data_IF_856745217816
#
_entry.id   IF_856745217816
#
_cell.length_a   1.000
_cell.length_b   1.000
_cell.length_c   1.000
_cell.angle_alpha   90.00
_cell.angle_beta   90.00
_cell.angle_gamma   90.00
#
_symmetry.space_group_name_H-M   'P 1'
#
loop_
_entity.id
_entity.type
_entity.pdbx_description
1 polymer ?
#
# COMPACT_ATOMS: atom_id res chain seq x y z
N UNK A 1 -51.13 -46.06 21.26
CA UNK A 1 -49.85 -46.98 21.24
C UNK A 1 -49.01 -45.81 20.01
N UNK A 2 -49.14 -44.30 19.34
CA UNK A 2 -47.79 -44.01 19.19
C UNK A 2 -46.84 -42.88 19.63
N UNK A 3 -47.67 -42.55 21.03
CA UNK A 3 -46.85 -41.32 21.51
C UNK A 3 -44.90 -42.36 22.43
N UNK A 4 -45.25 -43.49 22.71
CA UNK A 4 -44.33 -44.26 23.74
C UNK A 4 -43.50 -44.89 22.74
N UNK A 5 -43.89 -44.90 21.25
CA UNK A 5 -42.31 -45.10 20.38
C UNK A 5 -41.56 -43.88 20.21
N UNK A 6 -42.08 -42.78 20.03
CA UNK A 6 -41.72 -41.08 19.94
C UNK A 6 -40.84 -41.13 21.14
N UNK A 7 -40.88 -41.57 22.05
CA UNK A 7 -39.73 -41.20 23.28
C UNK A 7 -38.61 -42.32 23.56
N UNK A 8 -38.76 -43.30 23.11
CA UNK A 8 -37.83 -44.54 22.84
C UNK A 8 -36.67 -43.81 21.99
N UNK A 9 -37.09 -43.09 21.05
CA UNK A 9 -36.12 -43.04 20.09
C UNK A 9 -35.06 -41.83 20.32
N UNK A 10 -35.92 -40.79 20.98
CA UNK A 10 -35.02 -39.46 21.45
C UNK A 10 -33.83 -40.06 22.42
N UNK A 11 -34.27 -40.63 23.63
CA UNK A 11 -33.16 -41.46 24.52
C UNK A 11 -32.34 -42.49 24.11
N UNK A 12 -32.92 -42.95 22.97
CA UNK A 12 -31.33 -44.07 22.17
C UNK A 12 -30.56 -43.03 21.51
N UNK A 13 -31.28 -42.17 20.93
CA UNK A 13 -29.89 -40.73 20.16
C UNK A 13 -29.54 -39.42 21.17
N UNK A 14 -30.56 -39.61 22.36
CA UNK A 14 -29.14 -38.77 23.43
C UNK A 14 -27.89 -39.82 23.89
N UNK A 15 -28.26 -40.52 24.50
CA UNK A 15 -27.27 -42.12 24.84
C UNK A 15 -26.27 -42.20 23.99
N UNK A 16 -26.51 -42.33 22.30
CA UNK A 16 -26.05 -42.26 21.24
C UNK A 16 -25.24 -41.23 21.11
N UNK A 17 -24.88 -40.15 21.32
CA UNK A 17 -24.42 -38.59 21.32
C UNK A 17 -23.32 -38.70 22.28
N UNK A 18 -24.02 -39.06 23.59
CA UNK A 18 -23.28 -39.32 24.34
C UNK A 18 -22.19 -40.10 24.76
N UNK A 19 -22.38 -41.06 24.68
CA UNK A 19 -21.18 -42.48 23.73
C UNK A 19 -19.86 -41.55 22.80
N UNK A 20 -20.68 -40.99 22.13
CA UNK A 20 -19.46 -40.59 20.89
C UNK A 20 -19.04 -39.00 21.38
N UNK A 21 -19.57 -38.53 22.17
CA UNK A 21 -18.55 -36.96 23.14
C UNK A 21 -17.03 -37.83 24.14
N UNK A 22 -18.24 -38.83 24.64
CA UNK A 22 -16.82 -38.95 25.28
C UNK A 22 -15.64 -39.99 24.92
N UNK A 23 -16.61 -40.60 24.11
CA UNK A 23 -15.06 -41.61 23.37
C UNK A 23 -14.26 -40.90 22.27
N UNK A 24 -14.31 -39.45 22.02
CA UNK A 24 -13.76 -38.44 21.18
C UNK A 24 -12.65 -38.07 22.40
N UNK A 25 -12.88 -37.07 23.75
CA UNK A 25 -12.32 -37.19 24.78
C UNK A 25 -11.19 -37.84 25.27
N UNK A 26 -11.34 -39.42 25.14
CA UNK A 26 -10.59 -40.04 25.19
C UNK A 26 -8.80 -40.70 24.67
N UNK A 27 -9.08 -39.90 23.61
CA UNK A 27 -7.71 -39.10 22.94
C UNK A 27 -6.76 -38.47 22.57
N UNK A 28 -6.75 -37.55 23.49
CA UNK A 28 -6.10 -36.53 23.87
C UNK A 28 -4.91 -36.21 24.59
N UNK A 29 -4.83 -37.85 25.28
CA UNK A 29 -3.31 -37.65 26.20
C UNK A 29 -2.48 -38.87 25.51
N UNK A 30 -1.84 -39.01 24.40
CA UNK A 30 -0.57 -39.41 23.93
C UNK A 30 0.44 -38.16 24.04
N UNK A 31 1.15 -37.79 25.36
CA UNK A 31 2.23 -37.23 25.56
C UNK A 31 3.38 -37.69 24.22
N UNK A 32 3.30 -36.77 23.31
CA UNK A 32 4.59 -36.89 22.54
C UNK A 32 5.85 -36.90 23.04
N UNK A 33 6.67 -37.33 23.36
CA UNK A 33 8.04 -37.67 24.19
C UNK A 33 8.64 -36.46 23.00
N UNK A 34 8.95 -35.53 23.34
CA UNK A 34 10.09 -35.10 22.60
C UNK A 34 11.18 -35.99 22.20
N UNK A 35 11.65 -35.94 20.95
CA UNK A 35 12.73 -36.83 20.04
C UNK A 35 13.92 -36.17 20.70
N UNK A 36 14.87 -37.14 21.41
CA UNK A 36 15.82 -36.66 22.11
C UNK A 36 16.80 -35.81 20.97
N UNK A 37 17.65 -34.80 22.24
CA UNK A 37 18.25 -33.68 21.27
C UNK A 37 19.77 -34.35 21.25
N UNK A 38 19.70 -34.47 19.61
CA UNK A 38 21.22 -34.94 19.25
C UNK A 38 21.96 -33.52 19.17
N UNK A 39 23.01 -33.78 20.00
CA UNK A 39 24.14 -32.25 20.24
C UNK A 39 24.30 -32.56 18.65
N UNK A 40 24.15 -31.09 18.32
CA UNK A 40 24.38 -30.26 17.74
C UNK A 40 25.80 -29.91 17.36
N UNK A 41 26.45 -30.13 16.31
CA UNK A 41 27.96 -30.59 16.20
C UNK A 41 28.74 -28.70 16.27
N UNK A 42 29.63 -28.40 17.87
CA UNK A 42 29.94 -27.62 17.40
C UNK A 42 30.85 -26.74 16.30
N UNK A 43 29.58 -25.62 16.17
CA UNK A 43 30.37 -24.29 14.94
C UNK A 43 31.30 -24.46 15.16
N UNK A 44 32.42 -24.63 13.92
CA UNK A 44 33.85 -24.54 13.88
C UNK A 44 33.98 -23.05 14.17
N UNK A 45 34.74 -22.39 14.35
CA UNK A 45 35.03 -20.78 14.48
C UNK A 45 35.84 -21.00 12.99
N UNK A 46 35.26 -20.06 12.69
CA UNK A 46 35.45 -19.75 11.07
C UNK A 46 35.95 -18.60 11.48
N UNK A 47 37.15 -18.62 10.75
CA UNK A 47 38.95 -17.77 10.97
C UNK A 47 38.46 -16.50 10.60
N UNK A 48 38.68 -15.59 10.74
CA UNK A 48 38.26 -14.48 10.12
C UNK A 48 39.00 -14.13 8.63
N UNK A 49 38.27 -13.97 7.38
CA UNK A 49 38.75 -14.08 5.93
C UNK A 49 39.16 -13.11 5.90
N UNK A 50 40.07 -12.95 5.67
CA UNK A 50 41.11 -12.06 4.87
C UNK A 50 40.37 -11.35 3.88
N UNK A 51 40.12 -10.03 3.77
CA UNK A 51 39.31 -9.53 2.39
C UNK A 51 40.11 -9.64 1.63
N UNK A 52 39.48 -10.35 0.68
CA UNK A 52 40.04 -11.22 -1.14
C UNK A 52 39.95 -9.88 -1.72
N UNK A 53 41.14 -9.73 -2.03
CA UNK A 53 41.59 -8.75 -3.27
C UNK A 53 40.13 -8.71 -4.34
N UNK A 54 40.08 -7.44 -4.48
CA UNK A 54 38.97 -7.21 -5.42
C UNK A 54 39.31 -8.31 -6.64
N UNK A 55 37.88 -8.67 -7.70
CA UNK A 55 38.81 -9.78 -8.66
C UNK A 55 39.23 -9.32 -9.83
N UNK A 56 40.10 -9.68 -10.18
CA UNK A 56 40.90 -9.43 -11.39
C UNK A 56 39.70 -8.49 -12.53
N UNK A 57 39.74 -7.42 -13.00
CA UNK A 57 39.09 -6.53 -13.66
C UNK A 57 39.17 -7.50 -14.82
N UNK A 58 38.09 -7.53 -15.44
CA UNK A 58 38.02 -8.91 -16.82
C UNK A 58 38.39 -7.92 -17.88
N UNK A 59 39.12 -8.08 -19.12
CA UNK A 59 39.34 -7.11 -20.16
C UNK A 59 38.50 -6.37 -20.61
N UNK A 60 37.33 -6.97 -20.20
CA UNK A 60 35.71 -6.31 -20.96
C UNK A 60 35.36 -5.14 -20.15
N UNK A 61 35.75 -4.86 -18.94
CA UNK A 61 35.80 -3.29 -18.25
C UNK A 61 36.43 -2.57 -18.32
N UNK A 62 36.16 -0.97 -18.85
CA UNK A 62 36.91 0.57 -18.62
C UNK A 62 37.50 0.65 -17.31
N UNK A 63 36.36 0.79 -16.62
CA UNK A 63 36.31 1.64 -15.03
C UNK A 63 35.56 2.91 -15.61
N UNK A 64 35.12 3.25 -14.11
CA UNK A 64 34.51 4.58 -13.87
C UNK A 64 35.42 5.91 -14.12
N UNK A 65 36.79 5.38 -13.89
CA UNK A 65 37.07 7.15 -14.25
C UNK A 65 37.74 7.25 -15.73
N UNK A 66 37.74 5.70 -16.65
CA UNK A 66 37.77 6.12 -18.15
C UNK A 66 36.94 6.30 -18.46
N UNK A 67 35.54 6.47 -18.50
CA UNK A 67 34.52 6.80 -18.68
C UNK A 67 33.85 8.17 -18.18
N UNK A 68 34.58 9.00 -17.00
CA UNK A 68 34.34 10.01 -16.52
C UNK A 68 35.06 11.46 -17.71
N UNK A 69 36.04 10.47 -18.43
CA UNK A 69 37.28 11.40 -19.14
C UNK A 69 35.85 12.26 -20.18
N UNK A 70 34.78 11.44 -21.02
CA UNK A 70 33.90 12.11 -21.78
C UNK A 70 32.95 12.00 -21.47
N UNK A 71 32.64 11.53 -20.33
CA UNK A 71 31.05 11.66 -19.39
C UNK A 71 30.97 12.47 -18.59
N UNK A 72 31.93 13.75 -18.10
CA UNK A 72 32.04 13.95 -16.55
C UNK A 72 30.71 14.74 -15.80
N UNK A 73 30.05 15.53 -16.53
CA UNK A 73 28.51 15.28 -15.98
C UNK A 73 27.91 14.44 -15.49
N UNK A 74 27.97 13.22 -15.70
CA UNK A 74 27.37 12.08 -15.54
C UNK A 74 27.91 12.21 -14.50
N UNK A 75 28.74 11.32 -14.23
CA UNK A 75 30.22 10.94 -13.23
C UNK A 75 29.66 12.09 -12.26
N UNK A 76 29.85 13.50 -12.38
CA UNK A 76 29.48 13.99 -11.35
C UNK A 76 28.26 13.97 -10.32
N UNK A 77 26.89 13.89 -11.65
CA UNK A 77 25.97 13.75 -11.21
C UNK A 77 25.65 12.29 -10.46
N UNK A 78 26.09 11.64 -10.49
CA UNK A 78 26.38 9.87 -10.00
C UNK A 78 26.97 10.00 -8.57
N UNK A 79 28.05 11.05 -8.73
CA UNK A 79 29.34 11.07 -7.61
C UNK A 79 28.24 11.61 -6.32
N UNK A 80 27.10 12.47 -6.65
CA UNK A 80 26.40 13.20 -5.87
C UNK A 80 25.17 12.41 -5.27
N UNK A 81 25.22 11.27 -5.45
CA UNK A 81 24.36 10.25 -5.15
C UNK A 81 24.63 9.22 -4.09
N UNK A 82 23.71 8.64 -3.96
CA UNK A 82 23.94 7.49 -3.00
C UNK A 82 24.98 6.23 -3.43
N UNK A 83 24.31 6.42 -4.99
CA UNK A 83 25.22 5.18 -5.87
C UNK A 83 26.74 5.39 -5.76
N UNK A 84 26.88 6.79 -5.84
CA UNK A 84 28.86 7.54 -5.86
C UNK A 84 28.88 6.95 -4.61
N UNK A 85 28.76 6.57 -3.86
CA UNK A 85 29.31 6.14 -2.29
C UNK A 85 30.36 5.11 -2.08
N UNK A 86 31.64 5.63 -2.79
CA UNK A 86 32.54 4.24 -2.72
C UNK A 86 32.85 3.59 -1.18
N UNK A 87 32.44 4.30 -0.26
CA UNK A 87 32.10 3.81 0.79
C UNK A 87 31.31 2.94 1.61
N UNK A 88 30.43 2.74 0.98
CA UNK A 88 29.25 2.06 0.84
C UNK A 88 29.28 0.74 -0.30
N UNK A 89 29.29 -0.27 0.67
CA UNK A 89 29.68 -1.53 -0.37
C UNK A 89 28.56 -2.13 -1.10
N UNK A 90 27.26 -1.21 -0.74
CA UNK A 90 26.20 -1.89 -1.61
C UNK A 90 25.57 -0.86 -2.51
N UNK A 91 26.58 0.36 -2.97
CA UNK A 91 26.32 1.46 -3.90
C UNK A 91 27.38 0.55 -5.15
N UNK A 92 26.68 1.25 -6.45
CA UNK A 92 27.57 0.61 -7.77
C UNK A 92 28.72 1.50 -7.24
N UNK A 93 29.14 2.47 -7.22
CA UNK A 93 30.81 3.02 -6.58
C UNK A 93 31.28 2.24 -6.08
N UNK A 94 30.84 1.38 -4.68
CA UNK A 94 31.93 0.58 -4.55
C UNK A 94 31.99 -1.07 -5.41
N UNK A 95 31.75 -0.78 -6.54
CA UNK A 95 31.76 -2.57 -7.06
C UNK A 95 32.11 -1.83 -8.68
N UNK A 96 31.58 -2.15 -9.38
CA UNK A 96 31.57 -1.30 -11.05
C UNK A 96 31.67 -0.02 -11.37
N UNK A 97 31.26 0.64 -10.69
CA UNK A 97 30.94 2.12 -10.74
C UNK A 97 29.33 2.09 -12.05
N UNK A 98 30.04 2.79 -12.92
CA UNK A 98 29.30 3.21 -13.95
C UNK A 98 29.02 2.08 -14.98
N UNK A 99 29.81 1.00 -14.83
CA UNK A 99 29.70 -0.64 -15.22
C UNK A 99 28.68 -0.99 -14.55
N UNK A 100 28.15 -1.37 -13.51
CA UNK A 100 26.96 -1.82 -12.48
C UNK A 100 25.83 -1.86 -13.36
N UNK A 101 25.66 -0.84 -13.76
CA UNK A 101 24.22 -0.53 -14.69
C UNK A 101 24.72 -0.49 -16.42
N UNK A 102 25.03 0.28 -16.90
CA UNK A 102 25.52 0.41 -17.99
C UNK A 102 26.25 -1.38 -18.66
N UNK A 103 26.63 -2.48 -17.86
CA UNK A 103 27.17 -3.19 -18.00
C UNK A 103 29.43 -3.37 -18.80
N UNK A 104 29.87 -4.07 -18.98
CA UNK A 104 30.89 -3.81 -19.64
C UNK A 104 31.61 -2.58 -20.96
N UNK A 105 32.27 -2.08 -20.33
CA UNK A 105 32.61 -0.78 -21.23
C UNK A 105 33.59 -0.40 -22.18
N UNK A 106 34.64 -1.72 -22.28
CA UNK A 106 35.63 -1.68 -22.93
C UNK A 106 35.56 -1.72 -24.30
N UNK A 107 34.70 -1.82 -24.93
CA UNK A 107 34.19 -2.20 -26.34
C UNK A 107 33.92 -0.58 -26.72
N UNK A 108 33.17 0.01 -25.88
CA UNK A 108 32.55 1.22 -26.21
C UNK A 108 33.36 2.27 -26.02
N UNK A 109 34.82 1.89 -25.44
CA UNK A 109 35.82 3.02 -25.43
C UNK A 109 36.63 3.18 -26.49
N UNK A 110 36.94 0.92 -26.80
CA UNK A 110 37.85 1.00 -27.90
C UNK A 110 37.13 1.80 -29.28
N UNK A 111 35.73 1.81 -29.85
CA UNK A 111 35.37 2.38 -31.17
C UNK A 111 34.61 3.37 -30.80
N UNK A 112 33.90 4.00 -29.59
CA UNK A 112 33.05 5.19 -28.81
C UNK A 112 31.21 4.70 -29.96
N UNK A 113 31.25 3.23 -30.08
CA UNK A 113 30.28 2.50 -31.01
C UNK A 113 28.98 3.03 -29.59
N UNK A 114 27.98 3.27 -29.59
CA UNK A 114 26.69 3.20 -28.70
C UNK A 114 26.02 2.17 -28.61
N UNK A 115 26.53 1.07 -29.98
CA UNK A 115 25.90 -0.53 -29.51
C UNK A 115 26.55 -1.37 -28.21
N UNK A 116 27.63 -0.83 -27.97
CA UNK A 116 28.44 -1.60 -26.78
C UNK A 116 28.03 -1.21 -25.37
N UNK A 117 27.21 -0.79 -25.08
CA UNK A 117 26.76 -0.24 -24.23
C UNK A 117 25.15 0.24 -23.77
N UNK A 118 24.73 -0.82 -22.73
CA UNK A 118 23.21 -0.21 -22.39
C UNK A 118 22.76 1.45 -21.93
N UNK A 119 22.50 1.35 -22.51
CA UNK A 119 21.49 3.11 -22.89
C UNK A 119 19.92 2.64 -22.05
N UNK A 120 19.83 3.18 -21.37
CA UNK A 120 18.45 3.26 -20.07
C UNK A 120 17.28 4.20 -21.46
N UNK A 121 17.36 4.86 -22.25
CA UNK A 121 16.91 5.86 -23.22
C UNK A 121 16.06 4.98 -24.45
N UNK A 122 16.65 4.07 -24.57
CA UNK A 122 16.56 2.74 -25.81
C UNK A 122 16.21 1.11 -25.21
N UNK A 123 16.57 1.34 -23.85
CA UNK A 123 16.36 -0.43 -23.17
C UNK A 123 15.33 -0.58 -23.13
N UNK A 124 14.47 -1.57 -23.60
CA UNK A 124 12.97 -1.89 -22.75
C UNK A 124 12.64 -1.57 -21.19
N UNK A 125 11.45 -1.54 -21.27
CA UNK A 125 11.08 -1.27 -19.53
C UNK A 125 11.41 -2.16 -18.49
N UNK A 126 11.25 -3.55 -18.82
CA UNK A 126 11.69 -4.63 -18.55
C UNK A 126 12.95 -4.86 -18.25
N UNK A 127 13.62 -4.72 -18.99
CA UNK A 127 15.34 -4.94 -19.14
C UNK A 127 16.22 -3.97 -18.53
N UNK A 128 15.14 -2.81 -18.63
CA UNK A 128 15.39 -1.08 -17.50
C UNK A 128 15.33 -2.06 -15.89
N UNK A 129 14.18 -2.14 -16.10
CA UNK A 129 13.48 -2.69 -14.13
C UNK A 129 14.38 -3.98 -14.14
N UNK A 130 15.04 -4.79 -14.14
CA UNK A 130 15.85 -5.79 -14.25
C UNK A 130 16.73 -5.46 -13.90
N UNK A 131 17.69 -4.07 -14.19
CA UNK A 131 18.77 -4.11 -14.62
C UNK A 131 18.95 -3.13 -12.51
N UNK A 132 17.80 -2.55 -12.21
CA UNK A 132 17.58 -1.95 -10.95
C UNK A 132 17.13 -2.48 -10.17
N UNK A 133 16.27 -3.92 -10.47
CA UNK A 133 15.83 -4.67 -9.43
C UNK A 133 16.97 -5.79 -8.73
N UNK A 134 17.93 -5.70 -9.42
CA UNK A 134 19.47 -6.49 -9.20
C UNK A 134 20.00 -6.25 -7.79
N UNK A 135 19.63 -5.04 -7.28
CA UNK A 135 19.80 -4.30 -5.92
C UNK A 135 18.89 -3.94 -5.19
N UNK A 136 17.56 -3.28 -5.74
CA UNK A 136 16.31 -2.60 -5.24
C UNK A 136 15.12 -3.68 -5.45
N UNK A 137 15.04 -4.67 -4.91
CA UNK A 137 14.59 -5.82 -4.78
C UNK A 137 13.91 -6.26 -3.47
N UNK A 138 13.86 -5.26 -2.12
CA UNK A 138 13.24 -5.64 -1.50
C UNK A 138 12.73 -4.12 -0.26
N UNK A 139 11.90 -4.45 0.30
CA UNK A 139 11.12 -3.34 1.11
C UNK A 139 10.45 -2.69 0.48
N UNK A 140 10.14 -1.56 0.22
CA UNK A 140 9.44 -0.64 -0.85
C UNK A 140 9.01 -1.05 -2.23
N UNK A 141 9.87 -1.64 -2.60
CA UNK A 141 10.54 -2.55 -3.99
C UNK A 141 9.62 -3.66 -4.27
N UNK A 142 9.43 -4.57 -3.07
CA UNK A 142 9.19 -5.93 -3.85
C UNK A 142 8.15 -6.46 -4.22
N UNK A 143 7.30 -5.11 -4.05
CA UNK A 143 5.85 -5.12 -5.06
C UNK A 143 6.18 -4.55 -6.08
N UNK A 144 6.90 -4.44 -7.40
CA UNK A 144 7.47 -3.72 -8.42
C UNK A 144 6.72 -5.09 -9.45
N UNK A 145 7.21 -5.84 -9.40
CA UNK A 145 6.98 -7.29 -9.74
C UNK A 145 5.22 -7.63 -10.21
N UNK A 146 4.81 -7.73 -10.85
CA UNK A 146 3.32 -7.60 -10.79
C UNK A 146 2.44 -6.39 -10.30
N UNK A 147 3.44 -5.32 -9.88
CA UNK A 147 2.47 -4.06 -10.16
C UNK A 147 2.02 -3.51 -11.24
N UNK A 148 0.88 -2.30 -11.01
CA UNK A 148 0.14 -1.78 -12.19
C UNK A 148 1.09 -0.93 -12.76
N UNK A 149 1.97 -0.35 -12.02
CA UNK A 149 3.09 0.31 -13.02
C UNK A 149 4.21 -0.56 -13.68
N UNK A 150 4.15 -1.89 -13.54
CA UNK A 150 4.73 -2.65 -14.80
C UNK A 150 4.39 -2.69 -15.57
N UNK A 151 2.76 -3.46 -15.09
CA UNK A 151 1.91 -4.02 -16.22
C UNK A 151 2.09 -2.84 -17.23
N UNK A 152 2.09 -1.66 -16.70
CA UNK A 152 1.68 -0.56 -18.02
C UNK A 152 3.16 -0.19 -18.81
N UNK A 153 4.38 -0.48 -18.55
CA UNK A 153 5.90 -0.52 -19.47
C UNK A 153 6.19 0.25 -18.96
N UNK A 154 5.80 1.02 -17.07
CA UNK A 154 6.73 1.99 -16.52
C UNK A 154 7.70 1.18 -16.05
N UNK A 155 9.34 2.14 -16.61
CA UNK A 155 11.03 1.68 -15.71
C UNK A 155 10.55 2.69 -14.74
N UNK A 156 11.76 1.92 -14.17
CA UNK A 156 12.32 3.18 -12.82
C UNK A 156 12.82 4.32 -13.51
N UNK A 157 13.01 4.49 -14.98
CA UNK A 157 13.72 5.63 -15.24
C UNK A 157 12.30 6.41 -15.74
N UNK A 158 11.26 6.10 -15.63
CA UNK A 158 9.82 6.63 -15.67
C UNK A 158 10.20 8.05 -14.71
N UNK A 159 10.64 7.69 -14.28
CA UNK A 159 10.30 8.75 -12.60
C UNK A 159 11.56 8.87 -11.13
N UNK A 160 12.52 8.31 -11.76
CA UNK A 160 13.81 8.26 -11.12
C UNK A 160 15.19 8.93 -11.78
N UNK A 161 15.80 9.57 -11.70
CA UNK A 161 16.59 10.35 -12.60
C UNK A 161 18.07 9.93 -11.63
N UNK A 162 19.14 8.91 -12.14
CA UNK A 162 20.48 8.58 -11.47
C UNK A 162 21.43 9.74 -11.82
N UNK A 163 21.74 10.28 -12.85
CA UNK A 163 22.52 11.01 -12.65
C UNK A 163 22.33 12.28 -12.71
N UNK A 164 20.53 12.74 -13.16
CA UNK A 164 20.31 14.37 -12.90
C UNK A 164 19.35 14.76 -12.13
N UNK A 165 19.42 13.77 -10.73
CA UNK A 165 17.86 14.15 -10.19
C UNK A 165 17.58 15.48 -9.66
N UNK A 166 16.30 15.86 -9.63
CA UNK A 166 16.09 17.16 -9.66
C UNK A 166 14.99 17.57 -7.96
N UNK A 167 15.14 16.02 -7.19
CA UNK A 167 14.46 16.43 -6.16
C UNK A 167 16.22 15.63 -5.42
N UNK A 168 15.48 16.59 -4.08
CA UNK A 168 17.13 15.81 -2.81
C UNK A 168 16.65 14.26 -2.53
N UNK A 169 15.35 13.84 -2.46
CA UNK A 169 14.60 12.56 -2.36
C UNK A 169 14.41 11.92 -3.17
N UNK A 170 15.21 10.47 -3.03
CA UNK A 170 14.28 9.49 -3.94
C UNK A 170 15.21 9.44 -5.27
N UNK A 171 15.54 10.43 -5.50
CA UNK A 171 16.53 11.03 -6.69
C UNK A 171 15.15 10.49 -7.71
N UNK A 172 14.13 11.50 -8.00
CA UNK A 172 12.82 12.00 -8.63
C UNK A 172 13.38 12.45 -10.19
N UNK A 173 12.90 12.48 -11.07
CA UNK A 173 13.19 12.99 -12.33
C UNK A 173 12.71 14.37 -12.55
N UNK A 174 11.76 14.66 -11.30
CA UNK A 174 10.82 16.13 -11.06
C UNK A 174 11.42 16.64 -10.24
N UNK A 175 11.31 18.03 -10.01
CA UNK A 175 11.61 18.61 -8.54
C UNK A 175 10.83 17.86 -7.18
N UNK A 176 9.23 17.74 -7.35
CA UNK A 176 8.39 17.45 -6.66
C UNK A 176 8.33 16.10 -6.89
N UNK A 177 7.25 14.91 -5.81
CA UNK A 177 6.85 14.06 -5.99
C UNK A 177 5.63 14.08 -6.73
N UNK A 178 4.44 14.83 -6.18
CA UNK A 178 3.33 15.43 -7.26
C UNK A 178 3.52 15.76 -8.68
N UNK A 179 4.98 16.58 -8.95
CA UNK A 179 4.97 16.90 -9.78
C UNK A 179 5.54 15.29 -10.85
N UNK A 180 5.96 14.40 -10.65
CA UNK A 180 6.17 12.74 -11.30
C UNK A 180 4.78 12.39 -11.33
N UNK A 181 3.99 12.38 -10.32
CA UNK A 181 2.55 11.46 -9.88
C UNK A 181 1.82 12.35 -11.49
N UNK A 182 2.03 14.07 -11.69
CA UNK A 182 0.40 14.36 -12.05
C UNK A 182 1.14 14.15 -13.45
N UNK A 183 2.28 14.07 -14.20
CA UNK A 183 2.38 13.64 -15.74
C UNK A 183 1.48 12.99 -16.26
N UNK A 184 1.08 11.49 -14.99
CA UNK A 184 -0.33 10.56 -15.92
C UNK A 184 -1.64 10.75 -14.87
N UNK A 185 -1.28 11.04 -13.46
CA UNK A 185 -2.42 11.02 -12.67
C UNK A 185 -2.82 12.78 -12.68
N UNK A 186 -3.69 12.87 -13.36
CA UNK A 186 -3.64 14.47 -13.55
C UNK A 186 -4.87 14.76 -12.86
N UNK A 187 -5.78 13.60 -12.59
CA UNK A 187 -7.43 13.96 -12.42
C UNK A 187 -7.04 14.10 -10.52
N UNK A 188 -6.26 12.87 -10.07
CA UNK A 188 -6.37 12.73 -8.54
C UNK A 188 -5.70 14.00 -7.83
N UNK A 189 -4.40 14.79 -8.82
CA UNK A 189 -3.67 15.73 -8.64
C UNK A 189 -4.64 17.22 -9.00
N UNK A 190 -5.65 17.30 -9.51
CA UNK A 190 -6.61 18.32 -9.61
C UNK A 190 -7.44 17.98 -8.34
N UNK A 191 -8.11 17.18 -7.63
CA UNK A 191 -8.55 16.64 -6.51
C UNK A 191 -7.81 17.36 -5.28
N UNK A 192 -6.53 16.70 -5.64
CA UNK A 192 -6.36 17.83 -4.14
C UNK A 192 -5.64 19.45 -4.14
N UNK A 193 -6.03 19.67 -4.91
CA UNK A 193 -6.34 21.63 -4.88
C UNK A 193 -7.46 21.65 -5.03
N UNK A 194 -8.53 20.99 -5.07
CA UNK A 194 -9.72 21.70 -4.42
C UNK A 194 -9.49 22.00 -3.34
N UNK A 195 -10.98 22.91 -2.94
CA UNK A 195 -11.65 23.71 -2.22
C UNK A 195 -11.84 23.17 -0.20
N UNK A 196 -11.93 21.59 -0.83
CA UNK A 196 -12.09 20.55 0.04
C UNK A 196 -11.14 19.21 -0.64
N UNK A 197 -10.25 19.67 0.35
CA UNK A 197 -8.81 18.30 -0.07
C UNK A 197 -8.55 17.89 1.08
N UNK A 198 -7.74 16.72 1.19
CA UNK A 198 -6.92 16.53 2.53
C UNK A 198 -5.80 17.48 2.83
N UNK A 199 -6.25 18.28 3.86
CA UNK A 199 -5.30 19.53 4.20
C UNK A 199 -3.79 18.98 4.39
N UNK A 200 -3.43 17.96 4.81
CA UNK A 200 -2.45 17.52 4.97
C UNK A 200 -1.11 17.33 3.44
N UNK A 201 -1.89 16.48 2.68
CA UNK A 201 -1.40 17.17 1.49
C UNK A 201 -1.73 18.17 0.45
N UNK A 202 -2.39 19.10 0.93
CA UNK A 202 -2.06 20.15 0.09
C UNK A 202 -1.36 21.08 0.47
N UNK A 203 -1.23 21.12 1.99
CA UNK A 203 0.22 21.39 2.48
C UNK A 203 1.49 21.38 2.28
N UNK A 204 1.66 20.58 1.39
CA UNK A 204 3.06 19.60 1.61
C UNK A 204 3.21 19.40 2.41
N UNK A 205 2.56 19.11 3.83
CA UNK A 205 3.35 17.78 5.08
C UNK A 205 3.02 16.43 4.35
N UNK A 206 1.83 15.60 3.41
CA UNK A 206 2.01 14.66 3.10
C UNK A 206 2.27 14.31 1.31
N UNK A 207 2.66 13.58 0.60
CA UNK A 207 3.04 13.49 0.09
C UNK A 207 2.13 11.89 -0.97
N UNK A 208 1.83 11.79 -2.15
CA UNK A 208 1.13 10.64 -2.54
C UNK A 208 1.68 9.08 -1.92
N UNK A 209 2.90 9.42 -2.02
CA UNK A 209 3.51 7.92 -1.15
C UNK A 209 3.46 8.00 0.17
N UNK A 210 2.76 9.21 1.14
CA UNK A 210 2.34 8.84 2.65
C UNK A 210 1.34 7.88 2.45
N UNK A 211 0.59 7.51 1.70
CA UNK A 211 -0.45 6.76 1.44
C UNK A 211 -0.60 5.40 0.58
N UNK A 212 0.18 5.88 -0.70
CA UNK A 212 0.93 4.62 -1.50
C UNK A 212 1.98 4.31 -1.65
N UNK A 213 2.25 3.16 -1.69
CA UNK A 213 3.42 2.88 -2.69
C UNK A 213 3.38 2.31 -3.74
N UNK A 214 4.09 3.83 -4.88
CA UNK A 214 4.15 3.63 -6.12
C UNK A 214 4.66 2.13 -6.87
N UNK A 215 6.06 1.66 -6.05
CA UNK A 215 6.65 0.34 -6.68
C UNK A 215 5.37 -0.91 -6.84
N UNK A 216 4.19 -0.78 -5.93
CA UNK A 216 3.52 -1.46 -5.85
C UNK A 216 3.34 -2.04 -4.08
N UNK A 217 2.40 -3.28 -4.08
CA UNK A 217 2.23 -3.78 -3.04
C UNK A 217 1.57 -5.22 -3.19
N UNK A 218 1.90 -5.89 -2.40
CA UNK A 218 2.06 -7.83 -2.34
C UNK A 218 0.58 -8.04 -1.47
N UNK A 219 -0.16 -7.10 -0.86
CA UNK A 219 -1.13 -7.29 -0.23
C UNK A 219 -2.52 -6.48 -0.76
N UNK A 220 -2.48 -5.51 -1.63
CA UNK A 220 -3.81 -4.73 -2.37
C UNK A 220 -3.67 -3.98 -3.44
N UNK A 221 -4.49 -4.43 -4.21
CA UNK A 221 -4.12 -3.55 -5.36
C UNK A 221 -4.41 -2.28 -5.40
N UNK A 222 -5.21 -1.52 -4.76
CA UNK A 222 -4.53 0.10 -4.67
C UNK A 222 -3.34 0.46 -4.16
N UNK A 223 -2.32 -0.42 -4.35
CA UNK A 223 -0.68 0.00 -3.60
C UNK A 223 -0.78 1.15 -2.61
N UNK A 224 -1.44 0.64 -2.08
CA UNK A 224 -1.29 1.35 -0.17
C UNK A 224 -0.25 1.04 0.90
N UNK A 225 0.40 1.96 1.26
CA UNK A 225 1.34 1.75 2.00
C UNK A 225 1.82 0.86 2.94
N UNK A 226 0.41 1.00 3.68
CA UNK A 226 -0.05 0.94 5.25
C UNK A 226 -1.07 0.21 5.14
N UNK A 227 -1.32 -1.57 6.20
CA UNK A 227 -2.59 -2.58 6.07
C UNK A 227 -2.93 -3.03 5.10
N UNK A 228 -3.42 -3.73 4.82
CA UNK A 228 -4.29 -4.85 4.13
C UNK A 228 -5.85 -4.38 3.68
N UNK A 229 -5.91 -3.23 4.07
CA UNK A 229 -7.24 -2.50 3.87
C UNK A 229 -7.12 -1.10 3.88
N UNK A 230 -8.69 -0.19 3.14
CA UNK A 230 -8.32 1.54 2.93
C UNK A 230 -8.65 1.93 4.29
N UNK A 231 -9.13 0.89 5.40
CA UNK A 231 -9.35 1.67 6.56
C UNK A 231 -8.38 1.38 7.66
N UNK A 232 -7.72 0.67 7.54
CA UNK A 232 -6.24 0.16 8.29
C UNK A 232 -5.05 1.35 7.39
N UNK A 233 -5.15 1.71 6.25
CA UNK A 233 -4.25 2.93 5.81
C UNK A 233 -4.95 4.56 6.73
N UNK A 234 -6.11 5.00 6.72
CA UNK A 234 -6.76 5.97 7.10
C UNK A 234 -6.81 5.94 9.03
N UNK A 235 -6.96 4.51 9.03
CA UNK A 235 -7.11 4.70 10.99
C UNK A 235 -5.90 4.67 11.76
N UNK A 236 -4.43 4.69 10.46
CA UNK A 236 -3.03 4.68 10.94
C UNK A 236 -2.77 6.53 11.33
N UNK A 237 -3.54 7.19 10.86
CA UNK A 237 -3.69 8.51 11.61
C UNK A 237 -4.68 8.95 11.94
N UNK A 238 -6.27 8.55 11.98
CA UNK A 238 -7.33 8.58 12.28
C UNK A 238 -8.12 7.13 13.07
N UNK A 239 -6.89 7.15 13.94
CA UNK A 239 -6.95 6.51 15.45
C UNK A 239 -8.28 6.24 16.23
N UNK A 240 -9.12 7.80 16.00
CA UNK A 240 -10.44 7.48 16.61
C UNK A 240 -11.52 7.61 15.96
N UNK A 241 -11.26 6.56 14.87
CA UNK A 241 -12.35 6.28 13.62
C UNK A 241 -11.80 4.60 13.88
N UNK A 242 -11.13 4.19 14.84
CA UNK A 242 -10.44 2.49 14.41
C UNK A 242 -11.61 1.62 15.26
N UNK A 243 -12.44 2.04 15.76
CA UNK A 243 -13.84 0.90 16.73
C UNK A 243 -12.35 -0.58 17.09
N UNK A 244 -13.42 -1.06 17.58
CA UNK A 244 -14.94 -1.20 17.80
C UNK A 244 -15.59 -0.65 18.35
N UNK A 245 -16.02 -0.56 17.77
CA UNK A 245 -17.64 0.28 18.82
C UNK A 245 -19.06 -0.20 19.16
N UNK A 246 -19.74 0.18 20.38
CA UNK A 246 -20.55 -0.80 20.65
C UNK A 246 -21.62 -0.47 19.59
N UNK A 247 -21.93 0.51 19.13
CA UNK A 247 -23.20 0.88 17.79
C UNK A 247 -21.91 1.06 16.38
N UNK A 248 -21.62 -0.47 15.95
CA UNK A 248 -20.77 0.06 14.43
C UNK A 248 -22.46 0.57 13.13
N UNK A 249 -21.74 1.23 12.43
CA UNK A 249 -22.21 1.49 11.29
C UNK A 249 -21.23 0.55 10.15
N UNK A 250 -22.05 -0.16 9.38
CA UNK A 250 -21.46 -1.18 8.48
C UNK A 250 -20.34 -0.55 7.31
N UNK A 251 -21.29 0.16 6.53
CA UNK A 251 -20.50 0.80 5.40
C UNK A 251 -18.58 1.77 6.20
N UNK A 252 -19.07 2.04 6.96
CA UNK A 252 -18.36 2.47 7.96
C UNK A 252 -16.69 1.66 8.05
N UNK A 253 -17.27 0.35 8.78
CA UNK A 253 -16.18 -0.93 9.02
C UNK A 253 -16.19 -1.54 8.12
N UNK A 254 -16.67 -1.29 6.63
CA UNK A 254 -16.44 -1.57 5.44
C UNK A 254 -15.11 -0.84 4.74
N UNK A 255 -15.46 0.04 4.35
CA UNK A 255 -14.58 1.08 3.74
C UNK A 255 -14.77 2.66 3.92
N UNK A 256 -14.05 3.12 4.70
CA UNK A 256 -14.26 4.78 4.98
C UNK A 256 -14.55 5.31 3.19
N UNK A 257 -14.22 4.84 2.01
CA UNK A 257 -13.94 5.43 0.66
C UNK A 257 -15.16 5.31 0.22
N UNK A 258 -16.13 4.52 0.89
CA UNK A 258 -17.56 4.41 0.43
C UNK A 258 -18.16 5.90 0.24
N UNK A 259 -18.22 6.65 1.61
CA UNK A 259 -18.27 7.93 2.06
C UNK A 259 -17.14 9.10 1.23
N UNK A 260 -15.91 8.98 1.24
CA UNK A 260 -14.84 9.57 1.45
C UNK A 260 -13.67 9.81 0.34
N UNK A 261 -14.03 10.94 -0.50
CA UNK A 261 -12.79 10.52 -1.72
C UNK A 261 -11.44 11.22 -1.17
N UNK A 262 -10.53 11.01 -0.19
CA UNK A 262 -9.30 10.86 0.78
C UNK A 262 -8.25 12.24 -0.49
N UNK A 263 -8.36 12.12 -1.90
CA UNK A 263 -7.76 13.30 -2.87
C UNK A 263 -8.58 14.29 -2.76
N UNK A 264 -10.08 14.12 -2.56
CA UNK A 264 -11.00 15.78 -2.27
C UNK A 264 -12.07 15.61 -3.02
N UNK A 265 -12.56 16.52 -3.06
CA UNK A 265 -14.08 16.87 -3.35
C UNK A 265 -15.03 17.98 -3.36
N UNK A 266 -15.64 18.41 -4.06
CA UNK A 266 -16.41 19.70 -4.10
C UNK A 266 -17.67 19.75 -2.35
N UNK A 267 -17.92 18.57 -2.28
CA UNK A 267 -18.93 18.30 -0.93
C UNK A 267 -17.92 19.02 0.67
N UNK A 268 -18.15 18.79 1.90
CA UNK A 268 -17.69 18.79 3.10
C UNK A 268 -17.43 17.59 3.47
N UNK A 269 -16.66 17.98 3.76
CA UNK A 269 -15.21 16.61 4.57
C UNK A 269 -15.45 15.80 3.53
N UNK A 270 -15.16 16.13 2.09
CA UNK A 270 -14.45 15.54 1.59
C UNK A 270 -15.30 13.98 0.93
N UNK A 271 -16.80 14.20 1.64
CA UNK A 271 -17.67 13.28 0.96
C UNK A 271 -17.42 13.51 -0.61
N UNK A 272 -17.75 11.98 -0.81
CA UNK A 272 -18.03 11.50 -2.48
C UNK A 272 -19.37 12.25 -3.10
N UNK A 273 -20.71 12.19 -2.05
CA UNK A 273 -21.84 13.11 -2.51
C UNK A 273 -22.44 13.46 -1.66
N UNK A 274 -22.88 15.06 -1.99
CA UNK A 274 -23.38 15.78 -0.82
C UNK A 274 -24.57 14.96 -0.09
N UNK A 275 -24.96 15.50 1.31
CA UNK A 275 -25.45 14.84 1.92
C UNK A 275 -26.97 16.10 1.59
N UNK A 276 -28.39 15.60 2.02
CA UNK A 276 -28.16 14.15 2.36
C UNK A 276 -28.40 13.03 1.37
N UNK A 277 -28.38 13.37 -0.05
CA UNK A 277 -28.09 12.31 -0.73
C UNK A 277 -27.21 11.18 -0.69
N UNK A 278 -25.75 11.44 0.11
CA UNK A 278 -25.17 10.35 0.42
C UNK A 278 -25.70 9.15 1.23
N UNK A 279 -26.57 9.85 2.49
CA UNK A 279 -27.12 8.89 3.19
C UNK A 279 -28.40 7.80 2.61
N UNK A 280 -29.05 8.77 1.84
CA UNK A 280 -30.40 8.19 1.07
C UNK A 280 -30.13 7.52 -0.09
N UNK A 281 -28.70 6.85 -0.40
CA UNK A 281 -27.91 6.32 -1.18
C UNK A 281 -28.85 4.31 -0.60
N UNK A 282 -28.32 4.26 0.72
CA UNK A 282 -28.81 3.12 1.08
C UNK A 282 -30.41 3.24 2.22
N UNK A 283 -30.62 4.11 2.62
CA UNK A 283 -31.45 4.68 3.06
C UNK A 283 -32.82 5.29 2.73
N UNK A 284 -33.32 4.30 2.43
CA UNK A 284 -34.02 4.77 1.17
C UNK A 284 -35.85 4.74 1.80
N UNK A 285 -35.83 4.07 2.94
CA UNK A 285 -37.11 3.49 3.67
C UNK A 285 -36.37 3.64 4.79
N UNK A 286 -37.30 4.75 5.94
CA UNK A 286 -37.10 4.81 7.02
C UNK A 286 -37.92 5.44 8.12
N UNK A 287 -38.26 5.14 9.33
CA UNK A 287 -39.41 5.69 9.65
C UNK A 287 -39.85 7.11 9.91
N UNK A 288 -39.07 8.19 9.48
CA UNK A 288 -38.98 9.44 9.03
C UNK A 288 -38.72 9.73 7.54
N UNK A 289 -39.36 10.95 6.29
CA UNK A 289 -38.88 10.96 5.36
C UNK A 289 -37.40 10.87 4.95
N UNK A 290 -36.81 10.19 4.56
CA UNK A 290 -35.56 10.02 3.45
C UNK A 290 -35.25 10.31 2.40
N UNK A 291 -36.41 10.42 1.68
CA UNK A 291 -36.82 10.45 0.49
C UNK A 291 -37.58 11.84 0.09
N UNK A 292 -37.67 12.03 -1.67
CA UNK A 292 -38.61 13.15 -2.03
C UNK A 292 -39.57 13.00 -1.09
N UNK A 293 -40.18 14.43 -1.08
CA UNK A 293 -41.59 14.72 -0.38
C UNK A 293 -42.47 14.77 -1.41
N UNK A 294 -43.92 13.65 -1.52
CA UNK A 294 -44.84 14.54 -2.42
C UNK A 294 -46.19 14.89 -1.25
N UNK A 295 -46.76 15.77 -1.67
CA UNK A 295 -48.09 16.10 -0.89
C UNK A 295 -48.56 15.41 0.00
N UNK A 296 -48.83 14.30 -0.44
CA UNK A 296 -49.57 13.10 1.08
C UNK A 296 -48.17 12.63 2.32
N UNK A 297 -46.83 13.01 1.58
CA UNK A 297 -45.91 12.56 2.93
C UNK A 297 -45.65 13.87 3.95
N UNK A 298 -46.29 15.00 3.35
CA UNK A 298 -46.48 16.22 4.31
C UNK A 298 -47.41 16.37 4.85
N UNK A 299 -47.84 15.95 5.88
CA UNK A 299 -49.03 15.78 6.79
C UNK A 299 -48.99 16.68 7.88
N UNK A 300 -49.92 17.79 8.30
CA UNK A 300 -50.25 18.40 9.46
C UNK A 300 -49.13 17.97 10.50
N UNK A 301 -49.26 17.20 11.06
CA UNK A 301 -48.69 16.30 11.79
C UNK A 301 -46.99 16.44 11.68
N UNK A 302 -46.50 16.27 11.17
CA UNK A 302 -45.31 16.07 10.86
C UNK A 302 -44.26 17.45 10.82
N UNK A 303 -43.12 17.32 11.65
CA UNK A 303 -42.85 18.95 12.16
C UNK A 303 -41.71 19.26 10.27
N UNK A 304 -41.87 20.14 10.38
CA UNK A 304 -41.18 21.27 9.14
C UNK A 304 -39.94 21.18 9.48
N UNK A 305 -39.68 20.78 11.01
CA UNK A 305 -38.11 21.13 11.21
C UNK A 305 -37.38 19.71 11.01
N UNK A 306 -38.06 18.87 10.27
CA UNK A 306 -37.23 17.50 9.68
C UNK A 306 -36.94 18.17 8.02
N UNK A 307 -37.78 19.34 7.52
CA UNK A 307 -37.32 19.56 6.15
C UNK A 307 -35.90 20.45 5.96
N UNK A 308 -35.08 19.90 4.74
CA UNK A 308 -34.06 20.53 4.37
C UNK A 308 -32.97 20.72 5.31
N UNK A 309 -32.62 19.48 6.04
CA UNK A 309 -31.90 19.15 7.33
C UNK A 309 -31.02 18.07 6.80
N UNK A 310 -29.54 18.49 6.96
CA UNK A 310 -28.93 17.38 7.20
C UNK A 310 -29.42 15.83 8.28
N UNK A 311 -28.89 14.52 7.52
CA UNK A 311 -29.00 13.31 8.55
C UNK A 311 -28.54 13.49 9.88
N UNK A 312 -27.16 14.05 9.69
CA UNK A 312 -26.23 14.22 11.20
C UNK A 312 -26.36 14.93 12.02
N UNK A 313 -27.61 15.95 11.62
CA UNK A 313 -27.64 17.07 12.59
C UNK A 313 -28.66 16.23 13.73
N UNK A 314 -29.13 14.90 13.72
CA UNK A 314 -29.67 14.33 15.00
C UNK A 314 -29.02 13.16 14.80
N UNK A 315 -28.40 11.98 13.40
CA UNK A 315 -27.25 10.93 13.60
C UNK A 315 -25.69 11.53 13.67
N UNK A 316 -25.40 11.93 14.59
CA UNK A 316 -23.97 13.02 14.74
C UNK A 316 -22.81 11.69 14.88
N UNK A 317 -23.29 10.43 14.97
CA UNK A 317 -22.61 9.25 15.61
C UNK A 317 -22.22 8.92 14.31
N UNK A 318 -22.08 9.14 13.51
CA UNK A 318 -22.44 8.49 11.93
C UNK A 318 -21.15 7.25 12.05
N UNK A 319 -19.76 7.56 12.28
CA UNK A 319 -18.71 6.66 12.57
C UNK A 319 -19.10 5.62 13.44
N UNK A 320 -19.69 5.76 14.27
CA UNK A 320 -20.23 4.54 15.60
C UNK A 320 -20.44 5.20 16.88
N UNK A 321 -21.01 4.50 17.43
CA UNK A 321 -20.90 5.05 19.35
C UNK A 321 -20.79 3.68 20.25
N UNK A 322 -19.98 4.77 20.87
CA UNK A 322 -19.82 4.27 22.58
C UNK A 322 -21.21 4.07 23.60
N UNK A 323 -22.15 5.16 23.36
CA UNK A 323 -22.65 5.34 24.35
C UNK A 323 -24.24 4.56 24.18
N UNK A 324 -24.75 4.03 25.65
CA UNK A 324 -25.31 3.18 25.49
C UNK A 324 -27.18 3.44 24.88
N UNK A 325 -27.16 4.38 24.39
CA UNK A 325 -28.34 4.69 23.66
C UNK A 325 -28.07 5.24 22.32
N UNK A 326 -26.27 4.83 21.53
CA UNK A 326 -26.15 5.18 20.16
C UNK A 326 -26.81 4.37 19.53
N UNK A 327 -27.83 3.20 19.63
CA UNK A 327 -28.17 2.62 18.31
C UNK A 327 -28.27 2.63 17.28
N UNK A 328 -29.18 4.43 16.94
CA UNK A 328 -29.60 5.15 16.23
C UNK A 328 -28.22 5.30 15.50
N UNK A 329 -27.14 5.78 16.34
CA UNK A 329 -26.05 6.86 15.73
C UNK A 329 -26.70 8.10 16.19
N UNK A 330 -27.40 8.50 17.14
CA UNK A 330 -27.64 9.87 17.45
C UNK A 330 -26.80 9.63 18.79
N UNK A 331 -26.95 11.42 19.33
CA UNK A 331 -26.19 11.75 20.79
C UNK A 331 -26.98 11.02 21.80
#
# INVERSE_FOLDING_TARGET
MTRVRRHRRHVLFALALCVWVVSTAARFDARQAAPPITPTPALASASPQVPQSPPAVSADYAGSDTCAVCHSDHAAGIGRSRHGLAADPRSPAANRGCESCHGPGQAHVDDEEKGHIRRFSTTAPAETNETCLTCHNRGNHAGWVGSIHESRDLSCTSCHSVHAPQSPRSQLAKATETQVCASCHRLQVAKTERAVAHMPVREGKMTCSSCHNPHGSITNVKALRTGSSVNESCTSCHAEMRGPMLFEHTPVRENCATCHDPHGSSNDRMLNVRMPMLCQRCHVATRHPATVYDNGAITSSKSNRMFGRSCVNCHSNIHGSNHPSGQFLMR
#
